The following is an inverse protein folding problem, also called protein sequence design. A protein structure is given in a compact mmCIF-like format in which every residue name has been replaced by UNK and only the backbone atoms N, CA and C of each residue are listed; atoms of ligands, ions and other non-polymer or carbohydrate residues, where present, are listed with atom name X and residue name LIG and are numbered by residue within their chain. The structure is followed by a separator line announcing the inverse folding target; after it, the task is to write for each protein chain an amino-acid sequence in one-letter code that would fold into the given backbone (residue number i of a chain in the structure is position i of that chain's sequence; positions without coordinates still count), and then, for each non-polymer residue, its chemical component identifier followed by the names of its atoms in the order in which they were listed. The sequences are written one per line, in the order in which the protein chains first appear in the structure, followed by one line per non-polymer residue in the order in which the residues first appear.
data_IF_964155159873
#
_entry.id   IF_964155159873
#
_cell.length_a   1.000
_cell.length_b   1.000
_cell.length_c   1.000
_cell.angle_alpha   90.00
_cell.angle_beta   90.00
_cell.angle_gamma   90.00
#
_symmetry.space_group_name_H-M   'P 1'
#
loop_
_entity.id
_entity.type
_entity.pdbx_description
1 polymer ?
#
# COMPACT_ATOMS: atom_id res chain seq x y z
N UNK A 1 -23.25 -3.50 -26.18
CA UNK A 1 -22.11 -2.17 -25.07
C UNK A 1 -20.56 -2.69 -24.64
N UNK A 2 -20.00 -1.63 -25.58
CA UNK A 2 -18.70 -1.23 -24.90
C UNK A 2 -17.80 -1.37 -23.64
N UNK A 3 -17.53 -2.20 -22.61
CA UNK A 3 -16.66 -1.60 -21.86
C UNK A 3 -15.74 -0.36 -22.18
N UNK A 4 -16.12 0.56 -21.56
CA UNK A 4 -14.96 1.84 -21.79
C UNK A 4 -13.87 1.24 -20.93
N UNK A 5 -12.84 1.07 -21.49
CA UNK A 5 -11.88 0.51 -20.78
C UNK A 5 -11.01 1.80 -19.86
N UNK A 6 -11.59 2.01 -18.43
CA UNK A 6 -11.28 2.74 -17.66
C UNK A 6 -9.48 2.85 -17.71
N UNK A 7 -9.25 4.02 -17.70
CA UNK A 7 -7.73 4.27 -18.35
C UNK A 7 -7.30 4.12 -17.15
N UNK A 8 -6.42 3.41 -15.69
CA UNK A 8 -5.84 3.73 -14.83
C UNK A 8 -4.52 4.60 -15.09
N UNK A 9 -3.90 5.50 -14.51
CA UNK A 9 -3.02 6.08 -14.24
C UNK A 9 -2.12 6.44 -13.04
N UNK A 10 -1.19 6.12 -12.77
CA UNK A 10 -0.21 6.36 -11.44
C UNK A 10 0.52 7.81 -11.74
N UNK A 11 1.09 8.38 -10.80
CA UNK A 11 2.00 9.08 -10.76
C UNK A 11 2.28 9.70 -9.08
N UNK A 12 3.21 10.67 -9.11
CA UNK A 12 3.50 10.41 -7.73
C UNK A 12 2.66 12.02 -6.75
N UNK A 13 2.77 11.78 -5.88
CA UNK A 13 1.78 12.44 -4.97
C UNK A 13 2.43 13.88 -5.05
N UNK A 14 0.82 14.69 -4.62
CA UNK A 14 1.57 16.06 -4.26
C UNK A 14 0.62 16.67 -3.51
N UNK A 15 1.26 17.51 -2.58
CA UNK A 15 0.76 18.32 -1.70
C UNK A 15 -0.28 18.45 -1.44
N UNK A 16 -1.13 18.74 -2.50
CA UNK A 16 -2.45 19.09 -2.99
C UNK A 16 -3.42 18.02 -2.78
N UNK A 17 -2.58 16.42 -3.16
CA UNK A 17 -3.38 15.61 -2.68
C UNK A 17 -3.58 15.36 -1.37
N UNK A 18 -3.53 16.01 0.00
CA UNK A 18 -3.22 15.72 1.11
C UNK A 18 -5.10 15.28 1.38
N UNK A 19 -5.88 16.39 1.13
CA UNK A 19 -7.52 16.07 1.34
C UNK A 19 -8.03 14.77 0.73
N UNK A 20 -7.64 14.67 -0.03
CA UNK A 20 -8.55 13.62 -1.35
C UNK A 20 -7.85 11.84 -0.56
N UNK A 21 -6.06 12.21 -0.43
CA UNK A 21 -5.88 10.73 0.49
C UNK A 21 -5.92 10.36 1.59
N UNK A 22 -6.55 11.56 2.54
CA UNK A 22 -6.88 11.16 3.96
C UNK A 22 -8.24 10.94 3.96
N UNK A 23 -9.00 11.50 3.01
CA UNK A 23 -10.79 10.83 2.40
C UNK A 23 -10.10 9.39 2.06
N UNK A 24 -9.62 9.39 0.88
CA UNK A 24 -9.11 7.68 0.15
C UNK A 24 -9.12 6.70 1.66
N UNK A 25 -8.00 6.94 2.45
CA UNK A 25 -7.55 6.04 4.02
C UNK A 25 -8.48 5.75 4.52
N UNK A 26 -9.53 6.62 4.71
CA UNK A 26 -10.76 6.87 5.73
C UNK A 26 -11.47 5.46 5.55
N UNK A 27 -11.60 5.93 4.10
CA UNK A 27 -13.10 4.54 3.71
C UNK A 27 -12.41 3.43 2.78
N UNK A 28 -10.93 3.39 2.77
CA UNK A 28 -10.56 2.33 2.34
C UNK A 28 -9.94 0.78 2.49
N UNK A 29 -10.07 1.23 4.54
CA UNK A 29 -9.43 0.15 5.24
C UNK A 29 -11.00 -0.83 5.80
N UNK A 30 -10.35 -1.78 5.87
CA UNK A 30 -11.46 -2.75 6.30
C UNK A 30 -10.85 -3.82 7.53
N UNK A 31 -11.57 -4.36 8.70
CA UNK A 31 -10.98 -5.20 9.69
C UNK A 31 -10.12 -6.19 9.14
N UNK A 32 -10.21 -6.64 7.74
CA UNK A 32 -9.59 -7.36 7.22
C UNK A 32 -8.13 -7.17 6.90
N UNK A 33 -8.19 -6.18 6.62
CA UNK A 33 -6.77 -5.13 6.03
C UNK A 33 -6.21 -4.07 6.78
N UNK A 34 -6.94 -3.82 7.80
CA UNK A 34 -6.34 -2.40 8.55
C UNK A 34 -6.16 -2.50 10.21
N UNK A 35 -5.58 -2.34 10.76
CA UNK A 35 -5.90 -1.57 12.44
C UNK A 35 -6.72 -1.19 12.72
N UNK A 36 -7.13 -1.59 13.86
CA UNK A 36 -7.88 -0.65 14.73
C UNK A 36 -7.67 0.60 14.90
N UNK A 37 -6.43 0.62 14.89
CA UNK A 37 -5.79 2.28 15.23
C UNK A 37 -5.71 3.02 14.10
N UNK A 38 -5.80 2.34 12.97
CA UNK A 38 -5.26 2.75 11.60
C UNK A 38 -7.10 3.69 11.50
N UNK A 39 -7.68 2.78 11.26
CA UNK A 39 -9.47 3.04 10.94
C UNK A 39 -9.82 4.10 11.85
N UNK A 40 -9.37 4.42 12.84
CA UNK A 40 -9.89 5.19 14.18
C UNK A 40 -9.52 6.39 13.75
N UNK A 41 -8.85 6.77 12.59
CA UNK A 41 -8.11 7.90 12.11
C UNK A 41 -9.02 8.56 11.43
N UNK A 42 -10.33 7.87 10.61
CA UNK A 42 -11.08 8.47 9.90
C UNK A 42 -11.71 9.22 10.56
N UNK A 43 -12.04 9.48 12.23
CA UNK A 43 -12.95 10.09 13.07
C UNK A 43 -11.62 11.28 14.07
N UNK A 44 -10.41 11.30 13.34
CA UNK A 44 -10.18 12.21 13.89
C UNK A 44 -9.98 13.31 13.54
N UNK A 45 -10.13 14.68 13.51
CA UNK A 45 -10.56 16.31 13.30
C UNK A 45 -8.78 16.69 12.66
N UNK A 46 -8.03 16.08 12.96
CA UNK A 46 -6.57 16.70 13.51
C UNK A 46 -6.08 15.25 12.58
N UNK A 47 -6.50 14.25 11.97
CA UNK A 47 -5.68 13.78 11.18
C UNK A 47 -5.05 14.29 9.93
N UNK A 48 -3.62 14.48 9.61
CA UNK A 48 -2.94 14.89 8.31
C UNK A 48 -2.22 13.50 7.88
N UNK A 49 -2.69 13.04 6.56
CA UNK A 49 -2.46 11.86 5.84
C UNK A 49 -0.54 12.04 5.69
N UNK A 50 -0.21 13.47 5.47
CA UNK A 50 1.17 13.61 5.11
C UNK A 50 1.94 14.23 6.48
N UNK A 51 3.16 13.39 6.77
CA UNK A 51 3.76 13.71 8.07
C UNK A 51 5.17 13.80 7.44
N UNK A 52 6.22 14.34 8.04
CA UNK A 52 7.81 14.42 8.05
C UNK A 52 8.54 12.90 7.57
N UNK A 53 7.65 12.38 8.02
CA UNK A 53 8.19 10.45 8.24
C UNK A 53 7.27 10.15 6.88
N UNK A 54 6.58 10.74 6.33
CA UNK A 54 5.30 10.48 5.25
C UNK A 54 4.69 11.00 4.48
N UNK A 55 6.41 12.03 3.94
CA UNK A 55 5.70 12.56 2.99
C UNK A 55 4.97 12.60 1.41
N UNK A 56 4.91 13.83 0.32
CA UNK A 56 4.32 13.11 -0.36
C UNK A 56 5.19 12.36 -1.58
N UNK A 57 6.07 12.86 -1.39
CA UNK A 57 7.38 11.72 -2.40
C UNK A 57 7.41 10.41 -2.37
N UNK A 58 7.15 9.93 -0.61
CA UNK A 58 6.73 8.96 -0.36
C UNK A 58 5.40 7.93 -1.07
N UNK A 59 4.79 8.34 -1.59
CA UNK A 59 3.51 7.99 -2.37
C UNK A 59 3.47 7.86 -3.72
N UNK A 60 2.36 6.89 -4.57
CA UNK A 60 2.40 7.03 -5.77
C UNK A 60 0.78 7.11 -5.89
N UNK A 61 0.00 7.20 -6.01
CA UNK A 61 -1.61 7.53 -6.35
C UNK A 61 -2.33 7.19 -7.87
N UNK A 62 -2.81 6.19 -8.06
CA UNK A 62 -3.60 5.65 -9.15
C UNK A 62 -4.98 7.04 -9.25
N UNK A 63 -5.45 7.22 -10.23
CA UNK A 63 -6.14 7.91 -10.75
C UNK A 63 -6.98 7.14 -11.94
N UNK A 64 -8.39 6.99 -12.07
CA UNK A 64 -9.16 6.46 -12.69
C UNK A 64 -10.20 7.39 -13.37
N UNK A 65 -9.92 7.54 -14.93
CA UNK A 65 -11.07 8.53 -15.10
C UNK A 65 -10.62 10.05 -14.36
N UNK A 66 -9.35 10.27 -14.18
CA UNK A 66 -9.13 11.74 -13.52
C UNK A 66 -9.57 11.57 -12.41
N UNK A 67 -10.11 10.50 -11.62
CA UNK A 67 -10.71 10.72 -10.52
C UNK A 67 -9.52 9.72 -9.28
N UNK A 68 -8.85 9.98 -8.05
CA UNK A 68 -8.49 9.09 -6.96
C UNK A 68 -9.19 8.01 -6.67
N UNK A 69 -8.29 7.17 -6.75
CA UNK A 69 -8.70 5.86 -6.82
C UNK A 69 -7.91 4.72 -6.14
N UNK A 70 -6.72 5.42 -5.65
CA UNK A 70 -5.66 3.97 -4.60
C UNK A 70 -4.48 4.92 -4.67
N UNK A 71 -3.79 4.71 -3.76
CA UNK A 71 -2.37 5.32 -3.30
C UNK A 71 -1.30 3.65 -2.98
N UNK A 72 -0.31 4.14 -2.92
CA UNK A 72 0.81 3.00 -2.86
C UNK A 72 1.98 4.10 -1.90
N UNK A 73 2.39 3.52 -0.54
CA UNK A 73 3.37 3.90 -0.19
C UNK A 73 5.00 3.10 0.24
N UNK A 74 6.21 4.20 0.13
CA UNK A 74 7.07 3.35 -0.21
C UNK A 74 7.93 4.39 0.99
N UNK A 75 8.78 3.13 2.12
CA UNK A 75 9.39 3.64 2.72
C UNK A 75 11.06 2.85 2.81
N UNK A 76 11.69 3.23 3.35
CA UNK A 76 13.55 2.25 3.98
C UNK A 76 12.66 1.25 5.13
N UNK A 77 13.43 0.29 5.16
CA UNK A 77 12.96 -1.00 5.69
C UNK A 77 13.39 -0.24 7.11
N UNK A 78 14.38 0.16 7.54
CA UNK A 78 15.26 0.87 8.35
C UNK A 78 15.86 1.96 7.85
N UNK A 79 16.80 2.28 8.86
CA UNK A 79 17.46 3.58 9.09
C UNK A 79 18.67 3.35 8.73
N UNK A 80 19.47 2.07 8.75
CA UNK A 80 20.65 1.63 8.17
C UNK A 80 21.03 1.86 6.60
N UNK A 81 22.28 1.75 6.49
CA UNK A 81 22.77 2.31 4.75
C UNK A 81 22.96 1.01 4.42
N UNK A 82 23.41 0.36 5.31
CA UNK A 82 23.57 -1.72 4.98
C UNK A 82 22.17 -1.97 4.62
N UNK A 83 21.23 -1.29 4.90
CA UNK A 83 19.63 -2.00 4.13
C UNK A 83 19.07 -0.88 3.20
N UNK A 84 19.67 0.35 2.65
CA UNK A 84 19.27 0.91 1.78
C UNK A 84 18.94 0.47 -0.04
N UNK A 85 19.17 -1.09 -0.07
CA UNK A 85 19.18 -1.32 -1.25
C UNK A 85 17.67 -1.91 -0.74
N UNK A 86 16.57 -1.82 -0.09
CA UNK A 86 15.29 -2.55 0.65
C UNK A 86 14.51 -1.70 0.41
N UNK A 87 13.24 -1.71 -0.11
CA UNK A 87 12.27 -0.46 0.09
C UNK A 87 10.96 -1.43 0.44
N UNK A 88 10.50 -1.18 1.65
CA UNK A 88 9.00 -1.61 2.09
C UNK A 88 8.36 -0.74 1.48
N UNK A 89 6.82 -1.56 1.26
CA UNK A 89 5.47 -1.18 1.27
C UNK A 89 4.87 -0.78 2.05
N UNK A 90 4.74 0.35 2.62
CA UNK A 90 4.20 0.80 4.12
C UNK A 90 2.59 0.92 3.90
N UNK A 91 1.59 1.20 2.95
CA UNK A 91 0.41 1.06 2.53
C UNK A 91 0.05 0.85 1.15
N UNK A 92 -0.69 0.12 1.30
CA UNK A 92 -1.36 -0.20 -0.28
C UNK A 92 -2.98 -0.15 0.20
N UNK A 93 -3.94 1.07 -0.85
CA UNK A 93 -5.18 1.24 -0.32
C UNK A 93 -5.98 1.43 -1.70
N UNK A 94 -7.01 1.15 -2.10
CA UNK A 94 -8.32 1.50 -3.25
C UNK A 94 -8.87 1.70 -2.98
N UNK A 95 -9.66 2.52 -3.31
CA UNK A 95 -11.09 2.75 -3.28
C UNK A 95 -12.32 2.05 -3.52
N UNK A 96 -13.41 1.42 -2.35
CA UNK A 96 -14.22 0.91 -2.67
C UNK A 96 -14.42 0.48 -4.14
N UNK A 97 -15.09 1.44 -4.89
CA UNK A 97 -15.50 1.17 -5.42
C UNK A 97 -14.84 1.42 -7.05
N UNK A 98 -13.74 1.62 -6.89
CA UNK A 98 -12.35 1.37 -8.03
C UNK A 98 -11.91 -0.59 -7.86
N UNK A 99 -12.05 -1.09 -7.03
CA UNK A 99 -11.19 -2.31 -6.81
C UNK A 99 -11.70 -3.72 -8.28
N UNK A 100 -11.05 -4.57 -7.63
CA UNK A 100 -10.57 -5.33 -8.84
C UNK A 100 -11.16 -4.58 -10.76
N UNK A 101 -10.39 -2.93 -10.48
CA UNK A 101 -10.22 -2.64 -11.97
C UNK A 101 -8.85 -2.64 -12.11
N UNK A 102 -7.92 -3.37 -11.73
CA UNK A 102 -6.66 -3.68 -12.36
C UNK A 102 -5.83 -2.00 -10.84
N UNK A 103 -6.63 -1.19 -10.35
CA UNK A 103 -5.84 0.08 -9.42
C UNK A 103 -4.59 -1.08 -8.94
N UNK A 104 -4.56 -1.63 -8.02
CA UNK A 104 -3.78 -2.20 -7.30
C UNK A 104 -2.35 -2.77 -7.63
N UNK A 105 -2.42 -3.82 -8.97
CA UNK A 105 -1.61 -3.74 -9.83
C UNK A 105 -1.33 -2.94 -10.38
N UNK A 106 -1.89 -1.70 -10.88
CA UNK A 106 -0.56 -0.74 -11.30
C UNK A 106 -0.07 0.25 -10.24
N UNK A 107 -0.38 0.42 -9.21
CA UNK A 107 0.74 0.89 -8.39
C UNK A 107 1.86 -0.15 -7.84
N UNK A 108 1.77 -1.35 -7.98
CA UNK A 108 2.84 -2.26 -7.50
C UNK A 108 3.65 -2.36 -9.02
N UNK A 109 3.41 -2.02 -10.02
CA UNK A 109 4.44 -2.44 -11.17
C UNK A 109 4.56 -0.70 -11.05
N UNK A 110 4.03 0.42 -10.73
CA UNK A 110 4.55 1.76 -11.08
C UNK A 110 5.85 1.69 -9.49
N UNK A 111 5.10 1.20 -8.33
CA UNK A 111 5.86 0.95 -7.10
C UNK A 111 7.40 0.08 -6.92
N UNK A 112 7.40 -0.54 -7.99
CA UNK A 112 8.75 -1.60 -8.58
C UNK A 112 9.50 -0.66 -9.69
N UNK A 113 9.05 0.12 -10.52
CA UNK A 113 10.09 0.87 -11.43
C UNK A 113 10.21 1.80 -10.38
N UNK A 114 9.28 2.62 -9.22
CA UNK A 114 9.97 3.70 -8.27
C UNK A 114 10.94 3.16 -7.49
N UNK A 115 11.06 1.84 -7.51
CA UNK A 115 12.26 1.43 -5.93
C UNK A 115 13.42 0.98 -7.00
N UNK A 116 12.64 0.72 -8.61
CA UNK A 116 14.88 0.71 -8.78
C UNK A 116 15.14 1.41 -9.48
N UNK A 117 14.38 2.79 -9.67
CA UNK A 117 14.92 4.05 -10.11
C UNK A 117 15.92 4.39 -8.90
N UNK A 118 15.61 4.46 -7.67
CA UNK A 118 16.22 4.52 -6.34
C UNK A 118 17.22 3.62 -6.10
N UNK A 119 17.13 2.83 -7.07
CA UNK A 119 18.54 1.66 -6.47
C UNK A 119 17.97 0.81 -5.64
N UNK A 120 16.86 0.58 -5.35
CA UNK A 120 16.18 -0.81 -4.95
C UNK A 120 16.47 -2.30 -5.33
N UNK A 121 16.97 -2.97 -4.33
CA UNK A 121 16.87 -4.62 -5.51
C UNK A 121 16.09 -5.31 -4.64
N UNK A 122 15.17 -4.93 -3.73
CA UNK A 122 14.29 -5.79 -2.80
C UNK A 122 13.20 -4.96 -2.77
N UNK A 123 11.66 -5.25 -3.24
CA UNK A 123 10.30 -4.66 -2.33
C UNK A 123 10.10 -6.15 -1.36
N UNK A 124 9.38 -4.96 -0.09
CA UNK A 124 9.21 -6.25 1.06
C UNK A 124 7.99 -5.44 1.67
N UNK A 125 6.89 -6.44 2.31
CA UNK A 125 5.73 -5.84 2.54
C UNK A 125 5.05 -6.40 3.97
N UNK A 126 4.49 -6.23 4.37
CA UNK A 126 3.62 -7.06 5.58
C UNK A 126 2.28 -7.62 5.24
N UNK A 127 1.21 -8.35 5.69
CA UNK A 127 0.00 -8.59 5.38
C UNK A 127 -0.75 -9.30 6.47
N UNK A 128 -2.02 -9.25 6.39
CA UNK A 128 -2.29 -10.08 7.82
C UNK A 128 -2.39 -11.92 7.51
N UNK A 129 -1.85 -12.56 7.90
CA UNK A 129 -2.36 -14.09 8.06
C UNK A 129 -3.29 -14.28 7.41
N UNK A 130 -4.55 -13.40 7.80
CA UNK A 130 -6.09 -13.44 7.69
C UNK A 130 -6.11 -12.77 6.06
N UNK A 131 -5.84 -12.07 5.80
CA UNK A 131 -5.73 -11.50 4.77
C UNK A 131 -5.57 -12.07 2.92
N UNK A 132 -6.15 -13.38 3.10
CA UNK A 132 -5.66 -13.60 1.55
C UNK A 132 -6.03 -13.32 0.43
N UNK A 133 -6.81 -12.73 0.49
CA UNK A 133 -6.93 -11.64 -1.12
C UNK A 133 -5.85 -11.07 -1.33
N UNK A 134 -5.38 -9.97 -0.73
CA UNK A 134 -4.09 -9.47 -0.75
C UNK A 134 -2.65 -10.18 -0.70
N UNK A 135 -3.13 -11.32 -0.09
CA UNK A 135 -1.92 -12.24 0.18
C UNK A 135 -1.67 -13.24 -1.24
N UNK A 136 -3.02 -13.10 -2.00
CA UNK A 136 -3.00 -13.90 -3.49
C UNK A 136 -2.53 -12.93 -4.56
N UNK A 137 -2.99 -11.52 -4.30
CA UNK A 137 -2.72 -10.29 -5.17
C UNK A 137 -1.08 -10.29 -5.38
N UNK A 138 -0.55 -10.17 -4.22
CA UNK A 138 1.08 -10.35 -4.07
C UNK A 138 1.71 -11.39 -4.70
N UNK A 139 1.49 -12.66 -4.52
CA UNK A 139 1.48 -13.92 -4.96
C UNK A 139 1.48 -13.74 -6.11
N UNK A 140 0.78 -13.33 -7.20
CA UNK A 140 0.11 -13.48 -8.75
C UNK A 140 1.08 -12.21 -9.18
N UNK A 141 2.08 -11.31 -8.48
CA UNK A 141 3.06 -10.27 -8.63
C UNK A 141 4.30 -10.49 -8.50
N UNK A 142 4.77 -11.63 -8.12
CA UNK A 142 5.86 -12.36 -7.95
C UNK A 142 6.45 -11.89 -6.61
N UNK A 143 5.85 -11.84 -5.78
CA UNK A 143 6.28 -11.55 -4.27
C UNK A 143 5.94 -13.33 -3.28
N UNK A 144 7.23 -13.40 -3.18
CA UNK A 144 6.99 -14.94 -2.19
C UNK A 144 6.90 -14.76 -0.49
N UNK A 145 6.57 -15.15 0.27
CA UNK A 145 7.04 -15.19 1.65
C UNK A 145 8.07 -15.83 2.23
N UNK A 146 8.89 -15.00 3.02
CA UNK A 146 10.02 -14.98 3.40
C UNK A 146 10.25 -15.07 4.96
N UNK A 147 9.24 -14.91 5.70
CA UNK A 147 8.47 -15.46 7.03
C UNK A 147 6.96 -15.52 7.68
N UNK A 148 6.93 -16.11 8.45
CA UNK A 148 5.41 -15.60 9.26
C UNK A 148 5.81 -15.69 10.42
N UNK A 149 5.36 -14.13 11.52
CA UNK A 149 5.57 -13.81 12.68
C UNK A 149 4.09 -14.38 13.49
N UNK A 150 4.12 -15.59 14.13
CA UNK A 150 3.21 -16.40 14.71
C UNK A 150 2.48 -15.32 15.68
N UNK A 151 0.97 -15.44 15.39
CA UNK A 151 0.36 -14.62 16.94
C UNK A 151 1.11 -13.14 17.26
N UNK A 152 1.44 -12.37 16.12
CA UNK A 152 1.98 -11.16 16.01
C UNK A 152 0.78 -9.84 16.58
N UNK A 153 -0.49 -9.96 16.64
CA UNK A 153 -1.25 -8.75 16.60
C UNK A 153 -2.26 -9.54 17.14
N UNK A 154 -2.70 -8.56 17.90
CA UNK A 154 -3.94 -9.00 19.07
C UNK A 154 -5.42 -8.10 18.21
N UNK A 155 -5.93 -8.53 17.44
CA UNK A 155 -7.01 -7.83 16.99
C UNK A 155 -8.35 -8.25 17.25
N UNK A 156 -9.33 -7.23 18.21
CA UNK A 156 -10.51 -7.52 18.69
C UNK A 156 -10.47 -8.98 19.65
N UNK A 157 -9.49 -9.30 20.72
CA UNK A 157 -9.21 -10.13 21.45
C UNK A 157 -8.70 -11.89 20.66
N UNK A 158 -8.82 -11.73 19.10
CA UNK A 158 -7.97 -12.47 18.11
C UNK A 158 -6.54 -12.16 17.97
N UNK A 159 -5.83 -13.19 17.80
CA UNK A 159 -4.32 -13.29 17.50
C UNK A 159 -4.12 -13.64 16.01
N UNK A 160 -3.43 -12.89 15.37
CA UNK A 160 -2.89 -12.58 13.97
C UNK A 160 -1.59 -13.15 13.34
N UNK A 161 -1.61 -13.86 12.96
CA UNK A 161 -0.24 -14.03 12.21
C UNK A 161 -0.06 -12.47 11.23
N UNK A 162 1.49 -12.38 11.18
CA UNK A 162 1.83 -11.47 10.20
C UNK A 162 2.83 -12.05 9.19
N UNK A 163 2.52 -11.80 7.95
CA UNK A 163 3.24 -12.85 6.52
C UNK A 163 3.71 -11.62 5.78
N UNK A 164 5.36 -11.90 6.28
CA UNK A 164 6.48 -11.02 5.28
C UNK A 164 6.40 -11.88 3.92
N UNK A 165 6.43 -10.63 3.09
CA UNK A 165 6.58 -11.17 1.64
C UNK A 165 7.31 -10.24 1.31
N UNK A 166 7.98 -10.56 0.09
CA UNK A 166 9.28 -9.93 -0.97
C UNK A 166 9.22 -10.19 -1.84
N UNK A 167 9.60 -9.61 -2.80
CA UNK A 167 10.10 -9.37 -4.43
C UNK A 167 11.55 -9.00 -4.61
N UNK A 168 12.04 -9.48 -5.51
CA UNK A 168 13.54 -9.62 -5.82
C UNK A 168 13.63 -8.44 -7.10
N UNK A 169 14.52 -6.98 -7.32
CA UNK A 169 14.32 -6.24 -8.31
C UNK A 169 15.31 -6.72 -9.06
N UNK A 170 15.11 -8.01 -10.51
CA UNK A 170 16.35 -8.19 -10.92
C UNK A 170 16.66 -6.71 -11.81
#
# INVERSE_FOLDING_TARGET
MARLDSRVTVRLARAEDEAGLAHLDAVAWTPASGFPSVMARANDPFFTFFTDDSPPEAHLVAEVDGRMAGYIRLRPVTSLPESAHVLGIAGLAVAPGDRRRGVASALLAAAEQQARARGARKLSLRVFGTNATAARLYERLGFGVEGILRDEFCIGGRYVDDVLMAKHLA
#
